data_IF_408029899265
#
_entry.id   IF_408029899265
#
_cell.length_a   1.000
_cell.length_b   1.000
_cell.length_c   1.000
_cell.angle_alpha   90.00
_cell.angle_beta   90.00
_cell.angle_gamma   90.00
#
_symmetry.space_group_name_H-M   'P 1'
#
loop_
_entity.id
_entity.type
_entity.pdbx_description
1 polymer ?
#
# COMPACT_ATOMS: atom_id res chain seq x y z
N UNK A 1 6.84 -14.63 3.92
CA UNK A 1 8.24 -14.19 3.37
C UNK A 1 8.06 -13.16 2.45
N UNK A 2 8.84 -12.37 2.28
CA UNK A 2 9.24 -11.51 0.84
C UNK A 2 11.05 -11.90 0.05
N UNK A 3 10.83 -12.14 -0.83
CA UNK A 3 12.44 -11.73 -1.36
C UNK A 3 12.73 -10.35 -2.31
N UNK A 4 13.84 -9.60 -2.38
CA UNK A 4 14.59 -9.15 -3.13
C UNK A 4 16.09 -8.77 -3.39
N UNK A 5 16.13 -7.64 -3.30
CA UNK A 5 17.65 -7.13 -3.46
C UNK A 5 17.60 -5.99 -2.79
N UNK A 6 19.01 -5.93 -2.35
CA UNK A 6 19.21 -4.80 -1.35
C UNK A 6 19.92 -3.37 -2.40
N UNK A 7 20.43 -2.12 -1.67
CA UNK A 7 20.75 -1.50 -2.80
C UNK A 7 22.16 -1.54 -3.40
N UNK A 8 22.96 -2.66 -2.98
CA UNK A 8 24.26 -3.19 -3.88
C UNK A 8 23.59 -4.57 -4.77
N UNK A 9 22.57 -4.25 -4.68
CA UNK A 9 22.21 -5.99 -5.66
C UNK A 9 22.35 -6.97 -5.22
N UNK A 10 22.74 -7.33 -4.06
CA UNK A 10 22.96 -8.40 -3.49
C UNK A 10 20.65 -8.86 -2.78
N UNK A 11 20.61 -10.43 -3.05
CA UNK A 11 19.56 -10.79 -2.58
C UNK A 11 19.81 -11.22 -0.99
N UNK A 12 18.20 -10.83 -0.94
CA UNK A 12 17.42 -10.37 0.48
C UNK A 12 16.24 -11.07 0.84
N UNK A 13 16.13 -12.22 1.96
CA UNK A 13 14.57 -12.30 2.10
C UNK A 13 14.42 -11.73 3.62
N UNK A 14 13.00 -11.31 3.94
CA UNK A 14 12.74 -11.02 4.95
C UNK A 14 11.34 -11.55 5.69
N UNK A 15 11.32 -11.71 6.92
CA UNK A 15 10.13 -12.56 7.70
C UNK A 15 9.33 -11.75 8.15
N UNK A 16 8.66 -10.76 8.12
CA UNK A 16 7.87 -10.16 8.60
C UNK A 16 6.41 -11.16 9.46
N UNK A 17 6.22 -10.67 10.54
CA UNK A 17 4.40 -11.32 10.62
C UNK A 17 4.21 -9.55 11.49
N UNK A 18 2.87 -9.72 11.79
CA UNK A 18 2.19 -8.40 12.21
C UNK A 18 1.84 -7.07 11.47
N UNK A 19 2.68 -6.32 11.82
CA UNK A 19 3.28 -4.96 11.27
C UNK A 19 3.84 -4.81 10.43
N UNK A 20 4.81 -5.63 10.78
CA UNK A 20 5.63 -5.51 9.59
C UNK A 20 5.22 -6.70 8.29
N UNK A 21 4.97 -7.80 8.41
CA UNK A 21 3.97 -8.16 7.51
C UNK A 21 2.91 -7.29 6.32
N UNK A 22 2.49 -6.64 7.52
CA UNK A 22 1.41 -5.56 6.68
C UNK A 22 2.44 -4.50 5.63
N UNK A 23 3.49 -3.82 6.22
CA UNK A 23 4.39 -3.02 5.10
C UNK A 23 4.49 -3.49 4.52
N UNK A 24 4.91 -4.73 4.49
CA UNK A 24 5.82 -5.58 3.32
C UNK A 24 5.20 -6.11 2.37
N UNK A 25 3.61 -6.16 2.66
CA UNK A 25 2.65 -6.28 1.77
C UNK A 25 2.17 -4.67 0.97
N UNK A 26 2.01 -3.95 1.88
CA UNK A 26 1.58 -2.61 1.04
C UNK A 26 2.54 -2.23 -0.06
N UNK A 27 3.76 -1.98 0.80
CA UNK A 27 5.11 -1.65 0.11
C UNK A 27 5.17 -2.33 -1.68
N UNK A 28 4.89 -3.52 -1.51
CA UNK A 28 5.13 -4.44 -2.79
C UNK A 28 3.95 -4.46 -3.68
N UNK A 29 2.42 -3.85 -3.16
CA UNK A 29 1.73 -3.74 -3.94
C UNK A 29 1.76 -2.34 -4.83
N UNK A 30 2.49 -1.50 -4.57
CA UNK A 30 2.86 -0.20 -4.87
C UNK A 30 3.61 -0.47 -6.52
N UNK A 31 4.07 -1.96 -6.30
CA UNK A 31 5.11 -2.00 -7.86
C UNK A 31 4.33 -2.71 -8.81
N UNK A 32 2.57 -3.00 -8.01
CA UNK A 32 2.00 -3.59 -9.04
C UNK A 32 0.67 -2.01 -9.41
N UNK A 33 1.10 -1.49 -8.68
CA UNK A 33 0.16 -0.08 -9.02
C UNK A 33 -1.08 0.17 -7.92
N UNK A 34 -1.23 -1.13 -7.29
CA UNK A 34 -2.50 -1.42 -6.44
C UNK A 34 -2.12 -0.56 -4.92
N UNK A 35 -3.30 0.44 -5.11
CA UNK A 35 -3.42 1.61 -3.64
C UNK A 35 -4.02 0.41 -2.47
N UNK A 36 -4.18 0.56 -1.26
CA UNK A 36 -4.24 0.64 0.00
C UNK A 36 -6.09 0.52 -0.20
N UNK A 37 -6.57 1.53 -0.83
CA UNK A 37 -7.81 1.52 -1.00
C UNK A 37 -8.47 0.51 -1.42
N UNK A 38 -7.68 0.05 -3.02
CA UNK A 38 -8.20 -1.52 -3.71
C UNK A 38 -8.62 -2.39 -3.31
N UNK A 39 -7.98 -2.56 -2.04
CA UNK A 39 -8.27 -3.88 -1.16
C UNK A 39 -9.32 -3.73 -0.40
N UNK A 40 -9.73 -2.38 -0.37
CA UNK A 40 -11.24 -2.22 0.75
C UNK A 40 -12.13 -2.73 0.29
N UNK A 41 -13.78 -3.20 1.09
CA UNK A 41 -14.79 -3.48 0.02
C UNK A 41 -16.10 -2.67 0.66
N UNK A 42 -16.76 -2.64 -0.13
CA UNK A 42 -18.41 -2.12 0.60
C UNK A 42 -18.46 -0.75 0.98
N UNK A 43 -18.96 -0.09 2.35
CA UNK A 43 -19.33 0.87 2.79
C UNK A 43 -17.57 1.30 2.95
N UNK A 44 -16.75 0.98 3.83
CA UNK A 44 -15.25 1.16 4.08
C UNK A 44 -14.40 1.95 3.24
N UNK A 45 -14.58 1.10 1.68
CA UNK A 45 -14.17 1.65 0.46
C UNK A 45 -14.49 3.03 0.05
N UNK A 46 -16.07 3.16 -0.27
CA UNK A 46 -16.97 4.36 -0.52
C UNK A 46 -16.22 5.44 0.77
N UNK A 47 -15.91 5.33 1.93
CA UNK A 47 -15.90 6.55 2.57
C UNK A 47 -14.96 6.63 3.00
N UNK A 48 -13.99 5.73 2.18
CA UNK A 48 -11.85 6.15 2.45
C UNK A 48 -12.22 6.89 1.25
N UNK A 49 -12.73 6.79 0.15
CA UNK A 49 -12.58 7.50 -1.22
C UNK A 49 -13.33 8.96 -0.61
N UNK A 50 -14.39 9.06 0.04
CA UNK A 50 -15.23 10.35 0.23
C UNK A 50 -13.85 11.71 0.82
N UNK A 51 -13.42 10.55 1.78
CA UNK A 51 -12.61 11.62 3.02
C UNK A 51 -11.48 12.00 2.23
N UNK A 52 -10.91 11.04 1.16
CA UNK A 52 -9.56 11.46 0.46
C UNK A 52 -10.15 12.74 -0.87
N UNK A 53 -11.10 12.97 -1.10
CA UNK A 53 -11.76 14.08 -2.13
C UNK A 53 -12.41 14.82 -1.38
N UNK A 54 -12.58 14.96 -0.12
CA UNK A 54 -12.69 16.02 0.65
C UNK A 54 -11.21 16.74 1.49
N UNK A 55 -10.19 15.86 1.07
CA UNK A 55 -8.78 16.69 1.42
C UNK A 55 -8.05 16.80 0.12
N UNK A 56 -8.90 17.15 -0.47
CA UNK A 56 -8.29 17.44 -2.12
C UNK A 56 -8.44 19.19 -2.02
N UNK A 57 -7.25 19.94 -2.34
CA UNK A 57 -7.47 21.48 -2.45
C UNK A 57 -8.30 21.29 -3.41
N UNK A 58 -9.02 22.83 -3.72
CA UNK A 58 -10.46 23.27 -4.84
C UNK A 58 -9.63 22.96 -5.88
N UNK A 59 -8.66 23.45 -6.62
CA UNK A 59 -7.70 23.52 -7.85
C UNK A 59 -7.83 21.96 -8.47
N UNK A 60 -8.18 21.33 -8.03
CA UNK A 60 -8.19 19.65 -8.89
C UNK A 60 -9.45 18.66 -8.72
N UNK A 61 -10.67 20.20 -8.14
CA UNK A 61 -12.52 19.55 -8.49
C UNK A 61 -13.33 19.73 -9.53
#
# INVERSE_FOLDING_TARGET
>A
TCRGFNQHGEAVEVSGSGFLARALQHETDHLAGTLYVDRLTGQVRREALRQMRSTLPSRLA
#
